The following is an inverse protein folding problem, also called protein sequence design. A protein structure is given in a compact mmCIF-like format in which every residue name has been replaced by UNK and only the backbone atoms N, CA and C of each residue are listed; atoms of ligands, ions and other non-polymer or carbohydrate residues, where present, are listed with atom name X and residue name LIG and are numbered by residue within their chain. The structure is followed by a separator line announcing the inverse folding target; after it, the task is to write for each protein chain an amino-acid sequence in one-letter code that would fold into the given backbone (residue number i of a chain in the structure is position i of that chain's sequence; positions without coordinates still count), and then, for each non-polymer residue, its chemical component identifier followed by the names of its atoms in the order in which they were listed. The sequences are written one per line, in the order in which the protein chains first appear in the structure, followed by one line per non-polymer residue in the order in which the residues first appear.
data_IF_409253184293
#
_entry.id   IF_409253184293
#
_cell.length_a   1.000
_cell.length_b   1.000
_cell.length_c   1.000
_cell.angle_alpha   90.00
_cell.angle_beta   90.00
_cell.angle_gamma   90.00
#
_symmetry.space_group_name_H-M   'P 1'
#
loop_
_entity.id
_entity.type
_entity.pdbx_description
1 polymer ?
#
# COMPACT_ATOMS: atom_id res chain seq x y z
N UNK A 1 -13.80 18.49 -9.54
CA UNK A 1 -15.56 18.16 -9.51
C UNK A 1 -16.37 19.10 -8.93
N UNK A 2 -17.36 19.01 -8.33
CA UNK A 2 -18.60 20.24 -7.96
C UNK A 2 -18.81 19.95 -6.33
N UNK A 3 -19.26 21.08 -5.91
CA UNK A 3 -19.41 20.58 -4.38
C UNK A 3 -18.11 19.98 -3.74
N UNK A 4 -17.09 20.61 -3.71
CA UNK A 4 -16.06 20.22 -2.95
C UNK A 4 -15.53 21.34 -1.73
N UNK A 5 -15.62 20.62 -0.45
CA UNK A 5 -15.35 21.69 0.51
C UNK A 5 -13.87 21.15 0.83
N UNK A 6 -13.15 22.16 1.02
CA UNK A 6 -11.98 22.42 1.81
C UNK A 6 -12.04 22.79 3.12
N UNK A 7 -11.93 22.11 4.48
CA UNK A 7 -12.49 22.52 6.00
C UNK A 7 -11.00 22.79 6.44
N UNK A 8 -10.69 24.08 7.04
CA UNK A 8 -9.72 24.31 7.40
C UNK A 8 -8.40 24.54 6.70
N UNK A 9 -8.24 24.58 5.44
CA UNK A 9 -7.38 24.24 4.56
C UNK A 9 -5.96 24.55 4.38
N UNK A 10 -5.51 24.88 6.16
CA UNK A 10 -3.86 24.76 6.07
C UNK A 10 -3.40 23.49 5.52
N UNK A 11 -2.09 23.92 4.87
CA UNK A 11 -1.38 22.53 5.07
C UNK A 11 -1.83 21.28 3.86
N UNK A 12 -3.04 21.75 3.33
CA UNK A 12 -3.69 21.24 2.16
C UNK A 12 -2.28 21.09 1.04
N UNK A 13 -2.61 19.86 0.73
CA UNK A 13 -1.54 19.99 -0.97
C UNK A 13 -2.04 18.72 -1.80
N UNK A 14 -2.57 19.59 -2.82
CA UNK A 14 -3.04 18.46 -4.08
C UNK A 14 -1.88 18.46 -4.93
N UNK A 15 -1.48 17.39 -5.40
CA UNK A 15 -0.70 17.09 -6.21
C UNK A 15 -1.34 17.26 -7.72
N UNK A 16 0.00 17.42 -8.63
CA UNK A 16 -0.40 18.31 -9.86
C UNK A 16 -1.24 17.29 -10.86
N UNK A 17 -1.60 16.24 -10.48
CA UNK A 17 -2.04 15.36 -11.42
C UNK A 17 -3.01 14.33 -10.60
N UNK A 18 -3.49 14.86 -9.51
CA UNK A 18 -4.79 14.77 -8.37
C UNK A 18 -5.94 14.77 -9.11
N UNK A 19 -6.97 14.24 -8.92
CA UNK A 19 -8.10 14.48 -9.80
C UNK A 19 -9.19 14.14 -8.50
N UNK A 20 -9.92 15.11 -8.54
CA UNK A 20 -10.78 15.26 -7.26
C UNK A 20 -12.34 15.18 -7.95
N UNK A 21 -13.45 14.02 -7.12
CA UNK A 21 -14.77 13.94 -7.86
C UNK A 21 -15.57 14.97 -6.67
N UNK A 22 -16.74 14.88 -7.17
CA UNK A 22 -17.99 15.84 -6.69
C UNK A 22 -18.34 15.41 -5.32
N UNK A 23 -18.59 16.66 -4.26
CA UNK A 23 -19.06 16.40 -3.23
C UNK A 23 -18.14 16.06 -2.24
N UNK A 24 -16.49 16.02 -2.48
CA UNK A 24 -15.80 15.60 -1.63
C UNK A 24 -15.23 16.76 -0.75
N UNK A 25 -15.09 16.26 0.56
CA UNK A 25 -14.57 17.17 1.98
C UNK A 25 -12.82 16.51 2.23
N UNK A 26 -12.35 17.81 2.58
CA UNK A 26 -10.84 17.87 2.56
C UNK A 26 -10.45 18.96 3.48
N UNK A 27 -9.73 17.55 5.02
CA UNK A 27 -9.46 18.66 5.70
C UNK A 27 -8.02 19.14 5.98
N UNK A 28 -8.04 20.00 6.75
CA UNK A 28 -6.71 20.79 6.52
C UNK A 28 -5.57 19.41 7.39
N UNK A 29 -4.45 19.94 6.46
CA UNK A 29 -2.79 19.04 6.12
C UNK A 29 -2.82 17.78 5.37
N UNK A 30 -4.13 17.41 4.27
CA UNK A 30 -4.01 16.37 3.95
C UNK A 30 -3.35 16.49 2.98
N UNK A 31 -2.76 15.32 1.96
CA UNK A 31 -1.77 15.55 1.23
C UNK A 31 -2.54 14.44 0.26
N UNK A 32 -2.50 15.00 -1.33
CA UNK A 32 -2.73 14.30 -2.32
C UNK A 32 -1.42 13.74 -3.20
N UNK A 33 -0.80 13.17 -2.52
CA UNK A 33 0.87 13.30 -3.26
C UNK A 33 0.64 11.86 -4.20
N UNK A 34 2.45 12.06 -4.88
CA UNK A 34 2.69 11.09 -5.98
C UNK A 34 3.99 10.59 -5.25
N UNK A 35 4.08 9.18 -5.51
CA UNK A 35 5.11 8.43 -4.82
C UNK A 35 6.15 8.16 -6.40
N UNK A 36 7.40 8.43 -6.16
CA UNK A 36 8.43 8.20 -7.04
C UNK A 36 8.44 9.46 -8.02
N UNK A 37 9.61 9.10 -9.10
CA UNK A 37 9.77 10.44 -10.22
C UNK A 37 9.51 10.16 -11.43
N UNK A 38 7.96 9.08 -11.68
CA UNK A 38 7.45 8.84 -12.72
C UNK A 38 6.80 10.35 -13.45
N UNK A 39 7.03 10.39 -14.94
CA UNK A 39 6.76 11.37 -15.35
C UNK A 39 4.98 11.00 -15.71
N UNK A 40 3.57 11.77 -15.74
CA UNK A 40 2.43 11.40 -15.81
C UNK A 40 1.81 11.39 -15.01
N UNK A 41 0.63 10.52 -14.59
CA UNK A 41 -0.50 10.01 -13.78
C UNK A 41 0.60 9.55 -12.57
N UNK A 42 0.59 10.69 -11.07
CA UNK A 42 1.77 9.80 -10.40
C UNK A 42 0.68 10.46 -8.64
N UNK A 43 -0.01 11.00 -9.07
CA UNK A 43 -1.28 11.35 -7.46
C UNK A 43 -2.41 10.84 -8.00
N UNK A 44 -3.54 10.63 -7.22
CA UNK A 44 -4.35 9.73 -6.44
C UNK A 44 -5.83 10.73 -7.44
N UNK A 45 -6.44 9.64 -7.75
CA UNK A 45 -8.26 10.32 -7.99
C UNK A 45 -8.55 9.87 -6.94
N UNK A 46 -9.84 10.57 -6.69
CA UNK A 46 -10.71 10.61 -5.76
C UNK A 46 -12.30 10.46 -6.17
N UNK A 47 -12.61 9.47 -5.62
CA UNK A 47 -14.58 9.35 -6.81
C UNK A 47 -15.21 10.86 -6.12
N UNK A 48 -16.15 10.04 -5.51
CA UNK A 48 -17.12 11.26 -5.30
C UNK A 48 -17.80 10.88 -3.82
N UNK A 49 -18.08 11.88 -3.25
CA UNK A 49 -18.52 11.65 -2.09
C UNK A 49 -17.68 11.60 -0.81
N UNK A 50 -16.05 11.50 -1.09
CA UNK A 50 -15.43 11.46 -0.22
C UNK A 50 -14.65 12.30 0.63
N UNK A 51 -14.58 11.88 1.21
CA UNK A 51 -14.11 12.19 2.92
C UNK A 51 -12.45 11.99 3.32
N UNK A 52 -12.09 13.02 3.59
CA UNK A 52 -9.95 12.96 3.93
C UNK A 52 -10.12 13.70 5.59
N UNK A 53 -9.91 13.08 6.18
CA UNK A 53 -10.19 12.93 7.46
C UNK A 53 -8.50 14.62 7.82
N UNK A 54 -8.57 15.07 8.78
CA UNK A 54 -7.28 16.09 8.62
C UNK A 54 -6.18 15.30 9.05
N UNK A 55 -5.00 16.05 8.11
CA UNK A 55 -3.41 15.18 8.34
C UNK A 55 -3.32 13.70 7.59
N UNK A 56 -4.72 13.41 7.14
CA UNK A 56 -4.10 12.21 6.02
C UNK A 56 -3.58 12.19 4.72
N UNK A 57 -2.69 11.22 4.69
CA UNK A 57 -2.02 11.43 3.34
C UNK A 57 -2.76 10.20 2.46
N UNK A 58 -2.76 10.52 1.19
CA UNK A 58 -3.27 9.56 0.17
C UNK A 58 -1.79 9.74 -0.53
N UNK A 59 -1.28 8.85 -1.10
CA UNK A 59 0.45 8.55 -1.87
C UNK A 59 0.16 7.98 -2.74
N UNK A 60 -0.27 8.08 -4.08
CA UNK A 60 0.63 7.04 -5.31
C UNK A 60 -0.92 7.36 -6.25
N UNK A 61 -0.90 6.60 -7.20
CA UNK A 61 -1.61 6.93 -8.31
C UNK A 61 -2.84 6.18 -8.76
N UNK A 62 -3.45 5.61 -7.42
CA UNK A 62 -4.65 4.62 -8.01
C UNK A 62 -5.80 5.76 -7.55
N UNK A 63 -6.72 4.57 -7.23
CA UNK A 63 -8.03 5.17 -6.67
C UNK A 63 -8.83 5.06 -5.59
N UNK A 64 -9.13 5.95 -5.38
CA UNK A 64 -10.32 5.87 -4.27
C UNK A 64 -11.68 5.83 -4.25
N UNK A 65 -12.27 4.94 -4.75
CA UNK A 65 -13.58 4.41 -5.02
C UNK A 65 -14.66 5.67 -4.21
N UNK A 66 -15.69 5.30 -4.60
CA UNK A 66 -17.12 6.93 -4.49
C UNK A 66 -17.39 6.20 -2.79
N UNK A 67 -18.01 7.57 -1.72
CA UNK A 67 -18.47 7.64 -0.60
C UNK A 67 -17.03 6.44 0.29
N UNK A 68 -16.49 6.95 0.05
CA UNK A 68 -15.59 6.54 0.79
C UNK A 68 -14.76 7.66 2.23
N UNK A 69 -14.55 7.38 3.00
CA UNK A 69 -13.91 7.80 4.87
C UNK A 69 -12.44 7.75 4.67
N UNK A 70 -11.73 8.32 4.42
CA UNK A 70 -10.07 8.09 4.92
C UNK A 70 -9.93 8.80 6.59
N UNK A 71 -9.89 8.10 7.41
CA UNK A 71 -9.68 8.75 9.11
C UNK A 71 -8.39 10.02 9.14
N UNK A 72 -8.84 10.70 10.21
CA UNK A 72 -7.65 11.77 10.12
C UNK A 72 -5.99 10.79 10.74
N UNK A 73 -4.83 11.83 10.47
CA UNK A 73 -3.76 11.01 10.04
C UNK A 73 -3.74 9.58 8.93
N UNK A 74 -4.46 9.19 8.69
CA UNK A 74 -4.07 7.88 8.07
C UNK A 74 -3.22 8.24 6.78
N UNK A 75 -2.50 6.93 6.56
CA UNK A 75 -1.67 6.71 5.22
C UNK A 75 -1.95 5.84 4.32
N UNK A 76 -2.71 6.28 3.51
CA UNK A 76 -3.46 5.66 2.50
C UNK A 76 -2.35 5.40 1.36
N UNK A 77 -1.97 4.18 1.45
CA UNK A 77 -0.82 3.47 -0.10
C UNK A 77 -1.27 2.31 -0.91
N UNK A 78 -2.80 2.11 -0.98
CA UNK A 78 -3.60 1.44 -1.79
C UNK A 78 -4.81 1.39 -2.05
N UNK A 79 -5.42 1.14 -3.50
CA UNK A 79 -6.51 1.57 -3.64
C UNK A 79 -7.65 0.99 -3.05
N UNK A 80 -8.87 1.77 -2.77
CA UNK A 80 -9.99 1.50 -1.68
C UNK A 80 -10.98 1.41 -3.13
N UNK A 81 -11.69 0.39 -3.00
CA UNK A 81 -13.40 0.40 -3.22
C UNK A 81 -14.29 1.35 -2.76
N UNK A 82 -15.19 1.41 -3.49
CA UNK A 82 -16.52 2.36 -3.06
C UNK A 82 -17.02 2.21 -1.60
N UNK A 83 -17.98 3.20 -0.80
CA UNK A 83 -18.52 2.65 0.64
C UNK A 83 -17.20 2.10 1.69
N UNK A 84 -15.56 2.26 1.91
CA UNK A 84 -14.99 2.03 2.53
C UNK A 84 -14.45 3.38 3.60
N UNK A 85 -14.83 2.90 4.86
CA UNK A 85 -14.05 4.14 5.78
C UNK A 85 -12.54 3.11 6.42
N UNK A 86 -11.33 4.01 5.86
CA UNK A 86 -9.87 3.60 6.11
C UNK A 86 -9.81 3.94 7.59
N UNK A 87 -8.48 3.51 8.34
CA UNK A 87 -7.95 3.93 9.08
C UNK A 87 -6.87 3.51 9.09
N UNK A 88 -5.32 4.17 9.65
CA UNK A 88 -4.49 3.93 10.01
C UNK A 88 -2.76 4.26 9.24
N UNK A 89 -2.00 3.64 9.86
CA UNK A 89 -0.68 3.72 9.14
C UNK A 89 0.05 2.60 8.69
N UNK A 90 0.17 1.97 7.86
CA UNK A 90 -0.67 2.22 6.62
C UNK A 90 -2.20 1.80 6.60
N UNK A 91 -3.10 2.38 6.33
CA UNK A 91 -4.37 2.77 6.36
C UNK A 91 -4.73 1.72 5.53
N UNK A 92 -5.85 0.70 6.57
CA UNK A 92 -6.81 -0.49 6.27
C UNK A 92 -7.94 -0.25 6.07
N UNK A 93 -8.81 -0.93 5.53
CA UNK A 93 -10.25 -1.14 5.55
C UNK A 93 -10.90 -1.49 7.19
N UNK A 94 -11.65 -0.61 7.53
CA UNK A 94 -12.44 -1.42 9.32
C UNK A 94 -14.24 -1.21 8.81
N UNK A 95 -14.41 -0.17 7.94
CA UNK A 95 -15.83 -1.03 7.49
C UNK A 95 -16.25 -1.07 5.77
N UNK A 96 -17.42 -1.47 5.90
CA UNK A 96 -17.46 -1.59 4.05
C UNK A 96 -19.23 -1.40 4.35
N UNK A 97 -19.29 -0.32 3.07
CA UNK A 97 -21.12 -0.15 3.46
C UNK A 97 -21.66 0.08 4.53
N UNK A 98 -20.97 0.43 5.70
CA UNK A 98 -21.38 0.56 7.24
C UNK A 98 -21.51 -0.62 7.74
N UNK A 99 -20.85 -1.53 7.67
CA UNK A 99 -20.67 -2.69 8.45
C UNK A 99 -19.21 -3.24 8.45
N UNK A 100 -18.91 -3.17 10.09
CA UNK A 100 -17.64 -3.14 10.66
C UNK A 100 -16.76 -4.95 9.96
N UNK A 101 -15.76 -4.71 9.32
CA UNK A 101 -15.15 -5.29 8.97
C UNK A 101 -14.24 -6.37 10.09
N UNK A 102 -13.72 -7.50 9.67
CA UNK A 102 -13.05 -8.15 11.28
C UNK A 102 -12.21 -7.40 11.23
N UNK A 103 -11.46 -7.60 12.36
CA UNK A 103 -9.99 -6.90 12.18
C UNK A 103 -9.23 -8.07 12.11
N UNK A 104 -8.34 -7.55 10.89
CA UNK A 104 -7.22 -8.65 10.48
C UNK A 104 -6.20 -8.56 11.94
N UNK A 105 -6.09 -9.99 12.87
CA UNK A 105 -5.15 -9.57 13.50
C UNK A 105 -3.91 -9.57 12.79
N UNK A 106 -3.23 -8.40 13.16
CA UNK A 106 -1.46 -8.80 12.98
C UNK A 106 -0.94 -10.21 12.83
N UNK A 107 -0.45 -10.48 11.59
CA UNK A 107 0.19 -11.58 11.47
C UNK A 107 1.35 -11.50 12.07
N UNK A 108 1.40 -11.86 13.32
CA UNK A 108 2.24 -12.43 14.22
C UNK A 108 3.27 -13.35 13.58
N UNK A 109 4.15 -13.16 13.15
CA UNK A 109 4.60 -14.48 12.32
C UNK A 109 5.29 -15.05 13.87
N UNK A 110 4.71 -16.46 14.20
CA UNK A 110 4.78 -17.42 15.27
C UNK A 110 6.20 -17.57 15.39
N UNK A 111 6.72 -17.68 16.48
CA UNK A 111 8.04 -18.27 16.58
C UNK A 111 8.21 -19.51 15.89
N UNK A 112 7.39 -19.92 15.68
CA UNK A 112 7.25 -21.34 14.84
C UNK A 112 7.30 -21.79 13.71
N UNK A 113 6.49 -20.20 12.95
CA UNK A 113 6.78 -19.96 11.59
C UNK A 113 8.26 -19.56 11.31
N UNK A 114 8.78 -18.74 12.31
CA UNK A 114 10.13 -18.30 12.01
C UNK A 114 10.92 -19.53 11.82
N UNK A 115 11.17 -20.57 12.86
CA UNK A 115 11.49 -21.81 12.87
C UNK A 115 11.63 -22.68 11.75
N UNK A 116 10.39 -22.77 11.02
CA UNK A 116 10.14 -23.36 9.48
C UNK A 116 10.89 -22.65 8.73
N UNK A 117 10.97 -21.58 8.82
CA UNK A 117 11.72 -20.72 7.27
C UNK A 117 12.94 -20.60 7.60
N UNK A 118 13.34 -20.78 9.17
CA UNK A 118 15.25 -21.03 9.03
C UNK A 118 15.40 -22.76 8.96
N UNK A 119 14.79 -23.62 9.03
CA UNK A 119 14.95 -24.77 8.84
C UNK A 119 14.59 -24.91 7.45
N UNK A 120 14.00 -24.48 6.60
CA UNK A 120 13.63 -24.20 5.13
C UNK A 120 14.73 -23.82 4.38
N UNK A 121 15.31 -22.80 4.32
CA UNK A 121 17.09 -21.78 4.36
C UNK A 121 17.80 -23.09 4.82
N UNK A 122 17.91 -23.51 5.63
CA UNK A 122 19.14 -24.12 5.69
C UNK A 122 18.87 -26.06 5.10
N UNK A 123 17.76 -25.97 4.37
CA UNK A 123 17.33 -26.90 3.84
C UNK A 123 17.49 -27.04 2.36
N UNK A 124 17.25 -25.98 1.86
CA UNK A 124 17.13 -25.32 0.87
C UNK A 124 19.25 -25.11 -0.09
N UNK A 125 20.19 -24.25 1.07
CA UNK A 125 21.41 -24.68 0.82
C UNK A 125 22.13 -25.49 1.03
N UNK A 126 21.84 -26.37 2.05
CA UNK A 126 22.30 -27.98 1.65
C UNK A 126 22.08 -28.76 0.83
N UNK A 127 20.85 -28.87 -0.24
CA UNK A 127 20.49 -28.69 -1.29
C UNK A 127 21.57 -28.27 -2.38
N UNK A 128 21.89 -26.97 -2.74
CA UNK A 128 22.24 -25.59 -3.51
C UNK A 128 23.72 -26.63 -3.30
N UNK A 129 24.78 -26.56 -2.41
CA UNK A 129 25.35 -27.17 -1.84
C UNK A 129 26.01 -28.61 -2.87
N UNK A 130 24.76 -29.64 -2.71
CA UNK A 130 25.12 -31.03 -3.18
C UNK A 130 25.59 -30.69 -4.76
N UNK A 131 24.41 -30.04 -5.38
CA UNK A 131 24.06 -29.57 -6.89
C UNK A 131 25.49 -28.94 -7.09
N UNK A 132 26.61 -27.99 -6.32
CA UNK A 132 27.25 -27.60 -6.97
C UNK A 132 28.67 -28.51 -6.93
N UNK A 133 28.56 -29.52 -5.96
CA UNK A 133 29.61 -30.63 -5.49
C UNK A 133 29.50 -31.25 -7.10
N UNK A 134 28.31 -31.42 -7.14
CA UNK A 134 27.28 -32.52 -8.59
C UNK A 134 28.43 -32.13 -9.53
N UNK A 135 27.98 -30.48 -10.01
CA UNK A 135 28.56 -29.90 -10.97
C UNK A 135 30.31 -29.60 -11.30
N UNK A 136 30.85 -29.22 -10.19
CA UNK A 136 32.09 -29.60 -10.28
C UNK A 136 32.62 -30.58 -10.51
N UNK A 137 32.27 -31.89 -10.16
CA UNK A 137 32.72 -33.51 -10.20
C UNK A 137 32.65 -33.50 -11.84
N UNK A 138 31.36 -33.12 -12.87
CA UNK A 138 31.30 -32.86 -13.74
C UNK A 138 32.43 -32.64 -14.94
N UNK A 139 32.82 -31.36 -14.20
CA UNK A 139 33.63 -30.45 -14.95
C UNK A 139 35.42 -31.16 -14.58
N UNK A 140 36.12 -32.07 -14.59
CA UNK A 140 36.42 -32.95 -14.60
C UNK A 140 37.89 -32.18 -15.57
N UNK A 141 39.22 -32.54 -15.65
CA UNK A 141 39.85 -31.42 -16.55
C UNK A 141 39.79 -32.67 -18.07
N UNK A 142 39.37 -32.15 -19.45
CA UNK A 142 39.62 -32.26 -20.82
C UNK A 142 40.29 -31.21 -21.50
N UNK A 143 41.49 -32.05 -21.65
CA UNK A 143 42.69 -31.45 -22.97
C UNK A 143 43.86 -30.70 -22.04
N UNK A 144 44.71 -31.59 -21.54
CA UNK A 144 46.11 -30.99 -22.06
C UNK A 144 46.64 -32.42 -22.93
N UNK A 145 46.98 -31.89 -24.06
CA UNK A 145 47.94 -33.01 -25.39
C UNK A 145 47.88 -31.64 -25.87
#
# INVERSE_FOLDING_TARGET
GHGILIDHGCGVVIGETAVVGDNCTIYQGVTLGGVGTQKGKRHPTLGNNVTVGAGAKILGSFEVGDNCTIAANAVLLKPLENNITAVGVPARPVKKDGVRLPKEEPQVVSMDHYCKMEARVAELEAQLRQLEERLGAVSGPEDRQ
#
